data_IF_395141099295
#
_entry.id   IF_395141099295
#
_cell.length_a   1.000
_cell.length_b   1.000
_cell.length_c   1.000
_cell.angle_alpha   90.00
_cell.angle_beta   90.00
_cell.angle_gamma   90.00
#
_symmetry.space_group_name_H-M   'P 1'
#
loop_
_entity.id
_entity.type
_entity.pdbx_description
1 polymer ?
#
# COMPACT_ATOMS: atom_id res chain seq x y z
N UNK A 1 0.05 30.27 21.33
CA UNK A 1 -0.50 28.91 21.85
C UNK A 1 0.27 28.47 22.23
N UNK A 2 -0.02 27.74 23.41
CA UNK A 2 1.58 26.64 23.32
C UNK A 2 1.93 25.46 22.94
N UNK A 3 2.89 25.25 22.80
CA UNK A 3 3.49 24.00 21.72
C UNK A 3 3.32 23.09 22.81
N UNK A 4 2.67 22.13 22.56
CA UNK A 4 2.39 20.99 22.86
C UNK A 4 3.77 19.97 22.98
N UNK A 5 4.32 20.04 24.30
CA UNK A 5 5.18 18.90 24.62
C UNK A 5 5.04 17.99 23.97
N UNK A 6 6.48 17.21 23.19
CA UNK A 6 6.73 16.10 22.89
C UNK A 6 6.47 14.91 23.54
N UNK A 7 6.06 14.71 24.70
CA UNK A 7 5.78 14.01 25.88
C UNK A 7 4.51 14.00 26.33
N UNK A 8 3.37 13.71 25.70
CA UNK A 8 1.89 13.30 25.77
C UNK A 8 1.66 11.82 25.66
N UNK A 9 1.66 11.03 26.74
CA UNK A 9 1.30 9.25 26.81
C UNK A 9 0.66 9.64 25.59
N UNK A 10 0.86 8.93 24.20
CA UNK A 10 -0.52 8.20 23.51
C UNK A 10 0.02 8.58 21.70
N UNK A 11 -0.48 7.98 21.28
CA UNK A 11 0.20 8.23 19.90
C UNK A 11 0.44 9.68 19.24
N UNK A 12 0.80 9.83 18.02
CA UNK A 12 1.07 11.08 18.02
C UNK A 12 0.01 11.50 16.80
N UNK A 13 -0.24 12.80 17.08
CA UNK A 13 -1.43 13.43 16.16
C UNK A 13 -1.35 13.04 14.84
N UNK A 14 -0.01 12.68 14.29
CA UNK A 14 0.11 12.14 12.89
C UNK A 14 -0.47 10.58 12.68
N UNK A 15 -0.17 9.60 13.81
CA UNK A 15 -0.68 8.23 13.76
C UNK A 15 -2.09 8.74 13.87
N UNK A 16 -2.65 9.23 15.07
CA UNK A 16 -4.32 9.01 15.04
C UNK A 16 -5.08 9.70 13.87
N UNK A 17 -4.25 10.61 12.68
CA UNK A 17 -5.06 10.90 11.56
C UNK A 17 -4.97 9.87 10.55
N UNK A 18 -3.57 9.34 10.69
CA UNK A 18 -3.45 7.69 9.98
C UNK A 18 -4.30 7.03 10.25
N UNK A 19 -4.44 6.03 11.37
CA UNK A 19 -5.31 5.72 12.14
C UNK A 19 -6.94 6.04 11.60
N UNK A 20 -7.22 7.12 11.69
CA UNK A 20 -8.39 8.10 11.16
C UNK A 20 -9.02 7.55 9.93
N UNK A 21 -7.89 7.49 9.12
CA UNK A 21 -7.98 7.48 8.13
C UNK A 21 -8.66 5.97 7.65
N UNK A 22 -8.17 4.72 8.29
CA UNK A 22 -8.41 3.48 7.77
C UNK A 22 -10.13 3.01 8.70
N UNK A 23 -10.45 3.90 9.67
CA UNK A 23 -11.96 3.83 10.22
C UNK A 23 -12.82 4.69 9.40
N UNK A 24 -12.74 5.92 9.13
CA UNK A 24 -13.45 6.46 8.04
C UNK A 24 -13.19 5.52 6.36
N UNK A 25 -12.05 5.22 5.71
CA UNK A 25 -12.44 4.30 4.78
C UNK A 25 -13.34 2.66 5.10
N UNK A 26 -13.49 2.40 6.46
CA UNK A 26 -13.85 1.01 6.39
C UNK A 26 -15.83 1.40 6.44
N UNK A 27 -15.84 3.32 6.20
CA UNK A 27 -17.36 3.48 6.94
C UNK A 27 -17.97 4.27 5.28
N UNK A 28 -16.87 4.95 4.71
CA UNK A 28 -17.57 5.62 3.42
C UNK A 28 -16.18 5.67 2.58
N UNK A 29 -16.55 5.56 0.89
CA UNK A 29 -15.81 6.09 -0.15
C UNK A 29 -15.04 7.23 -0.03
N UNK A 30 -13.55 7.08 -0.45
CA UNK A 30 -12.16 7.83 -0.34
C UNK A 30 -12.86 9.03 -0.68
N UNK A 31 -13.66 9.20 -1.80
CA UNK A 31 -13.79 10.75 -1.92
C UNK A 31 -15.17 11.37 -1.54
N UNK A 32 -15.61 10.89 -0.34
CA UNK A 32 -16.78 11.46 0.76
C UNK A 32 -16.11 11.48 2.03
N UNK A 33 -14.85 10.94 2.32
CA UNK A 33 -14.27 11.38 3.68
C UNK A 33 -13.70 12.96 3.84
N UNK A 34 -13.53 13.96 4.16
CA UNK A 34 -13.20 15.18 4.49
C UNK A 34 -12.56 15.43 5.67
N UNK A 35 -11.58 16.59 5.62
CA UNK A 35 -10.32 16.71 6.50
C UNK A 35 -11.22 17.04 7.91
N UNK A 36 -12.58 17.73 8.07
CA UNK A 36 -13.27 17.43 9.11
C UNK A 36 -13.55 16.00 9.58
N UNK A 37 -14.36 15.31 8.84
CA UNK A 37 -14.29 13.99 9.21
C UNK A 37 -13.02 13.22 10.08
N UNK A 38 -11.29 13.25 9.02
CA UNK A 38 -11.02 12.88 9.62
C UNK A 38 -10.73 13.75 11.04
N UNK A 39 -10.62 14.80 11.05
CA UNK A 39 -9.98 15.54 12.11
C UNK A 39 -10.66 15.64 13.56
N UNK A 40 -12.16 15.25 13.34
CA UNK A 40 -13.42 14.89 14.49
C UNK A 40 -12.57 13.25 14.95
N UNK A 41 -12.69 12.50 14.02
CA UNK A 41 -12.28 11.25 14.89
C UNK A 41 -10.50 11.27 15.09
N UNK A 42 -10.07 11.87 14.40
CA UNK A 42 -8.48 11.61 15.48
C UNK A 42 -8.51 12.45 16.67
N UNK A 43 -9.71 13.18 17.16
CA UNK A 43 -9.72 14.20 18.43
C UNK A 43 -8.77 14.86 18.18
N UNK A 44 -8.59 16.11 17.00
CA UNK A 44 -7.79 16.89 16.68
C UNK A 44 -7.89 18.30 15.98
N UNK A 45 -7.68 19.41 15.65
CA UNK A 45 -8.18 20.63 15.44
C UNK A 45 -7.79 20.51 13.69
N UNK A 46 -8.57 21.09 12.71
CA UNK A 46 -8.49 21.18 11.34
C UNK A 46 -6.95 21.95 10.87
N UNK A 47 -6.62 22.71 11.91
CA UNK A 47 -5.27 23.24 11.58
C UNK A 47 -3.99 22.24 11.76
N UNK A 48 -4.27 21.17 13.47
CA UNK A 48 -3.23 19.99 13.33
C UNK A 48 -3.24 19.32 12.27
N UNK A 49 -4.42 19.33 11.40
CA UNK A 49 -4.18 18.45 10.23
C UNK A 49 -3.49 18.99 9.08
N UNK A 50 -3.39 20.27 8.78
CA UNK A 50 -2.60 21.22 7.88
C UNK A 50 -1.49 21.40 8.17
N UNK A 51 -0.93 20.73 9.62
CA UNK A 51 0.76 21.00 9.83
C UNK A 51 0.94 19.95 9.43
N UNK A 52 0.45 18.63 9.49
CA UNK A 52 1.01 17.44 9.37
C UNK A 52 0.97 17.22 7.54
N UNK A 53 -0.50 17.25 6.99
CA UNK A 53 -0.72 16.74 6.01
C UNK A 53 -1.04 18.31 4.81
N UNK A 54 -0.88 18.26 3.30
CA UNK A 54 -1.30 19.84 2.55
C UNK A 54 -3.22 18.94 2.29
N UNK A 55 -2.88 18.22 1.86
CA UNK A 55 -4.39 17.63 1.95
C UNK A 55 -4.76 16.04 1.98
N UNK A 56 -6.16 15.18 1.45
CA UNK A 56 -6.61 14.40 1.97
C UNK A 56 -5.76 13.40 1.19
N UNK A 57 -5.04 13.06 0.06
CA UNK A 57 -4.51 12.21 -0.32
C UNK A 57 -2.74 12.43 -0.03
N UNK A 58 -2.77 13.55 0.57
CA UNK A 58 -1.07 13.22 1.50
C UNK A 58 -1.28 11.95 2.63
N UNK A 59 -2.23 12.50 3.42
CA UNK A 59 -2.74 11.55 4.22
C UNK A 59 -2.75 10.36 3.87
N UNK A 60 -3.68 10.02 2.81
CA UNK A 60 -3.79 8.54 2.53
C UNK A 60 -2.32 7.57 1.88
N UNK A 61 -1.44 8.57 1.65
CA UNK A 61 0.28 8.67 1.02
C UNK A 61 0.74 7.82 2.13
N UNK A 62 0.39 8.86 3.07
CA UNK A 62 1.12 8.57 4.41
C UNK A 62 0.69 7.10 5.20
N UNK A 63 -0.80 6.90 4.91
CA UNK A 63 -1.70 6.22 6.06
C UNK A 63 -1.26 4.77 5.67
N UNK A 64 -1.25 4.46 3.97
CA UNK A 64 -0.62 3.52 3.50
C UNK A 64 0.89 3.09 3.41
N UNK A 65 1.58 4.06 3.55
CA UNK A 65 3.16 3.67 3.52
C UNK A 65 3.49 3.00 5.24
N UNK A 66 2.70 3.78 5.92
CA UNK A 66 2.94 3.57 7.27
C UNK A 66 2.39 2.28 7.63
N UNK A 67 1.52 1.45 7.05
CA UNK A 67 0.74 0.42 7.84
C UNK A 67 0.55 -0.90 6.49
N UNK A 68 0.99 -0.48 5.09
CA UNK A 68 1.36 -1.47 4.48
C UNK A 68 3.03 -1.94 4.62
N UNK A 69 3.85 -2.92 5.24
CA UNK A 69 4.79 -2.88 5.43
C UNK A 69 5.66 -3.44 4.02
N UNK A 70 6.83 -2.25 3.52
CA UNK A 70 7.75 -2.99 2.81
C UNK A 70 8.62 -4.27 3.07
N UNK A 71 8.32 -4.57 4.58
CA UNK A 71 8.57 -6.10 5.31
C UNK A 71 8.06 -6.93 4.37
N UNK A 72 6.46 -7.31 3.64
CA UNK A 72 5.61 -7.86 2.96
C UNK A 72 6.26 -8.10 1.84
N UNK A 73 7.04 -7.40 1.37
CA UNK A 73 7.65 -7.67 -0.02
C UNK A 73 8.89 -8.03 -0.46
N UNK A 74 9.68 -7.70 1.04
CA UNK A 74 10.52 -8.47 1.65
C UNK A 74 10.61 -10.21 1.82
N UNK A 75 9.41 -10.16 2.00
CA UNK A 75 9.02 -12.03 2.65
C UNK A 75 8.91 -12.38 1.38
N UNK A 76 8.12 -11.48 -0.30
CA UNK A 76 8.03 -12.65 -0.85
C UNK A 76 8.76 -12.69 -1.82
N UNK A 77 9.98 -11.75 -1.53
CA UNK A 77 11.13 -11.39 -3.32
C UNK A 77 11.86 -13.15 -3.19
N UNK A 78 12.13 -13.94 -1.75
CA UNK A 78 12.59 -14.81 -2.67
C UNK A 78 11.69 -15.74 -3.37
N UNK A 79 10.56 -16.04 -2.65
CA UNK A 79 9.38 -16.71 -3.96
C UNK A 79 9.47 -16.07 -5.21
N UNK A 80 9.03 -15.09 -5.31
CA UNK A 80 9.41 -13.67 -6.78
C UNK A 80 10.39 -14.38 -7.60
N UNK A 81 11.27 -14.55 -6.84
CA UNK A 81 13.12 -14.34 -7.74
C UNK A 81 13.17 -16.03 -8.30
N UNK A 82 12.03 -16.88 -7.51
CA UNK A 82 12.26 -18.28 -7.96
C UNK A 82 10.96 -18.55 -8.92
N UNK A 83 10.10 -17.15 -9.19
CA UNK A 83 8.82 -17.94 -9.72
C UNK A 83 7.89 -18.69 -9.23
N UNK A 84 7.89 -18.76 -7.54
CA UNK A 84 7.32 -19.70 -7.07
C UNK A 84 6.04 -18.74 -5.92
N UNK A 85 5.19 -19.50 -5.80
CA UNK A 85 4.22 -18.99 -4.90
C UNK A 85 4.69 -17.90 -3.60
N UNK A 86 4.02 -17.39 -3.01
CA UNK A 86 4.93 -16.96 -1.53
C UNK A 86 4.49 -18.47 -0.75
N UNK A 87 4.98 -18.55 0.67
CA UNK A 87 4.63 -19.46 1.64
C UNK A 87 3.23 -19.83 2.19
N UNK A 88 2.57 -20.50 2.31
CA UNK A 88 1.04 -20.20 2.40
C UNK A 88 1.26 -19.34 4.00
N UNK A 89 2.23 -19.98 4.70
CA UNK A 89 2.35 -19.37 6.36
C UNK A 89 2.16 -17.97 6.17
N UNK A 90 2.49 -17.07 4.65
CA UNK A 90 2.45 -15.62 4.75
C UNK A 90 1.52 -15.55 4.55
N UNK A 91 0.44 -16.24 4.20
CA UNK A 91 -1.02 -15.67 3.25
C UNK A 91 -1.59 -15.92 5.42
N UNK A 92 -1.47 -16.93 5.56
CA UNK A 92 -2.15 -17.55 6.80
C UNK A 92 -2.04 -16.75 8.23
N UNK A 93 -0.60 -15.95 7.96
CA UNK A 93 -0.59 -15.12 9.64
C UNK A 93 -1.66 -13.81 10.01
N UNK A 94 -2.13 -13.78 11.20
CA UNK A 94 -3.30 -13.16 11.73
C UNK A 94 -2.41 -11.50 11.03
N UNK A 95 -1.51 -11.26 11.36
CA UNK A 95 -0.70 -10.00 10.76
C UNK A 95 -0.77 -9.17 9.28
N UNK A 96 -0.89 -10.57 7.98
CA UNK A 96 -0.74 -10.70 6.56
C UNK A 96 -2.79 -10.35 6.67
N UNK A 97 -2.67 -11.46 7.24
CA UNK A 97 -4.53 -11.16 6.99
C UNK A 97 -5.16 -9.18 7.72
N UNK A 98 -4.48 -8.94 8.40
CA UNK A 98 -4.95 -7.73 8.34
C UNK A 98 -4.17 -7.05 7.40
N UNK A 99 -3.22 -7.32 6.77
CA UNK A 99 -2.71 -6.41 5.76
C UNK A 99 -3.35 -6.97 4.84
N UNK A 100 -3.73 -7.86 3.69
CA UNK A 100 -4.87 -8.15 3.38
C UNK A 100 -6.01 -7.46 3.22
N UNK A 101 -6.63 -7.27 4.66
CA UNK A 101 -7.76 -6.72 4.15
C UNK A 101 -7.85 -5.13 4.00
N UNK A 102 -6.71 -4.79 4.34
CA UNK A 102 -6.30 -3.11 3.95
C UNK A 102 -6.23 -2.89 2.40
N UNK A 103 -5.19 -4.03 2.33
CA UNK A 103 -4.96 -3.86 0.39
C UNK A 103 -6.75 -3.82 -0.28
N UNK A 104 -7.16 -5.03 0.48
CA UNK A 104 -8.55 -4.70 -0.09
C UNK A 104 -9.34 -3.55 0.00
N UNK A 105 -9.40 -2.90 1.39
CA UNK A 105 -10.05 -1.55 1.22
C UNK A 105 -9.49 -0.75 0.27
N UNK A 106 -8.14 -0.93 -0.24
CA UNK A 106 -7.62 0.50 -1.59
C UNK A 106 -8.17 0.27 -2.85
N UNK A 107 -8.49 -0.89 -3.04
CA UNK A 107 -9.05 -1.83 -4.15
C UNK A 107 -9.99 -1.94 -4.66
N UNK A 108 -10.88 -2.47 -3.94
CA UNK A 108 -12.15 -3.10 -3.64
C UNK A 108 -13.49 -2.25 -4.17
N UNK A 109 -14.46 -2.70 -4.12
CA UNK A 109 -16.03 -1.81 -4.73
C UNK A 109 -16.01 -0.48 -3.52
N UNK A 110 -15.40 -0.40 -2.65
CA UNK A 110 -15.31 0.88 -1.82
C UNK A 110 -14.39 1.70 -2.22
N UNK A 111 -12.98 1.23 -3.11
CA UNK A 111 -12.19 2.20 -3.14
C UNK A 111 -12.61 3.06 -4.26
N UNK A 112 -11.40 4.43 -4.49
CA UNK A 112 -12.18 5.07 -5.65
C UNK A 112 -10.52 4.56 -6.74
N UNK A 113 -10.86 5.41 -7.86
CA UNK A 113 -9.57 4.95 -8.90
C UNK A 113 -8.75 6.08 -8.13
N UNK A 114 -9.41 7.11 -7.78
CA UNK A 114 -7.82 7.96 -7.23
C UNK A 114 -7.30 7.31 -6.02
N UNK A 115 -7.48 6.15 -5.00
CA UNK A 115 -7.08 5.84 -3.97
C UNK A 115 -6.50 4.55 -4.34
N UNK A 116 -6.69 3.76 -5.04
CA UNK A 116 -6.44 2.66 -5.83
C UNK A 116 -4.82 3.24 -6.78
N UNK A 117 -4.88 4.92 -7.27
CA UNK A 117 -3.46 5.11 -8.36
C UNK A 117 -2.56 5.44 -7.01
N UNK A 118 -3.49 6.19 -5.56
CA UNK A 118 -2.41 6.76 -4.15
C UNK A 118 -1.52 5.17 -4.02
N UNK A 119 -2.41 4.40 -3.70
CA UNK A 119 -1.60 2.90 -3.21
C UNK A 119 -1.20 2.27 -4.15
N UNK A 120 -1.07 2.43 -5.73
CA UNK A 120 0.08 2.05 -6.77
C UNK A 120 1.00 2.61 -6.29
N UNK A 121 1.15 3.68 -6.59
CA UNK A 121 2.21 4.71 -6.59
C UNK A 121 3.05 4.86 -5.17
N UNK A 122 2.09 4.75 -4.53
CA UNK A 122 2.83 4.00 -2.76
C UNK A 122 3.97 2.96 -2.61
N UNK A 123 3.00 1.86 -3.39
CA UNK A 123 3.80 0.85 -3.14
C UNK A 123 5.17 0.67 -4.04
N UNK A 124 5.14 1.41 -5.17
CA UNK A 124 5.99 1.10 -6.25
C UNK A 124 7.15 2.30 -5.55
N UNK A 125 6.82 3.57 -4.59
CA UNK A 125 7.73 4.36 -3.84
C UNK A 125 8.87 3.43 -3.48
N UNK A 126 7.56 2.81 -2.31
CA UNK A 126 8.19 1.73 -1.28
C UNK A 126 9.20 0.71 -1.91
N UNK A 127 8.98 0.30 -2.74
CA UNK A 127 10.05 -0.75 -3.40
C UNK A 127 11.03 -0.21 -4.28
N UNK A 128 11.25 1.05 -4.58
CA UNK A 128 12.58 1.49 -5.34
C UNK A 128 13.18 1.91 -4.41
N UNK A 129 12.21 2.79 -3.14
CA UNK A 129 13.37 2.96 -1.88
C UNK A 129 13.86 1.56 -1.20
N UNK A 130 13.51 0.62 -1.53
CA UNK A 130 13.95 -0.78 -0.83
C UNK A 130 14.94 -1.27 -1.93
N UNK A 131 15.11 -1.06 -3.02
CA UNK A 131 16.73 -0.84 -3.91
C UNK A 131 17.64 0.11 -3.81
N UNK A 132 17.34 1.17 -3.70
CA UNK A 132 17.92 2.50 -3.46
C UNK A 132 17.66 3.13 -4.74
N UNK A 133 16.54 3.69 -5.56
CA UNK A 133 16.29 3.49 -6.56
C UNK A 133 15.59 4.91 -6.24
N UNK A 134 15.18 5.70 -7.13
CA UNK A 134 14.64 6.90 -7.50
C UNK A 134 13.61 6.48 -9.12
N UNK A 135 12.49 7.15 -8.84
CA UNK A 135 11.74 7.27 -10.07
C UNK A 135 12.20 6.97 -11.50
N UNK A 136 12.89 8.42 -11.69
CA UNK A 136 14.10 8.69 -12.45
C UNK A 136 15.01 7.67 -13.29
N UNK A 137 15.20 6.48 -12.20
CA UNK A 137 16.31 5.48 -11.89
C UNK A 137 15.93 4.68 -12.97
N UNK A 138 14.21 4.43 -13.45
CA UNK A 138 13.74 3.68 -14.02
C UNK A 138 13.36 4.20 -15.57
N UNK A 139 13.58 3.45 -17.25
CA UNK A 139 13.56 3.64 -18.09
C UNK A 139 12.18 3.41 -18.53
N UNK A 140 11.54 4.06 -19.34
CA UNK A 140 9.64 4.39 -19.86
C UNK A 140 9.25 2.97 -19.95
N UNK A 141 10.08 1.73 -20.06
CA UNK A 141 9.79 0.17 -20.32
C UNK A 141 9.59 -0.52 -18.88
N UNK A 142 10.54 0.10 -17.97
CA UNK A 142 10.73 -0.58 -16.55
C UNK A 142 9.52 -0.02 -15.86
N UNK A 143 8.99 1.54 -16.09
CA UNK A 143 8.24 1.83 -15.19
C UNK A 143 6.96 1.61 -15.60
N UNK A 144 6.42 1.55 -17.03
CA UNK A 144 5.76 0.52 -17.44
C UNK A 144 4.73 -0.36 -17.16
N UNK A 145 5.91 -1.46 -17.26
CA UNK A 145 5.84 -2.81 -16.76
C UNK A 145 5.39 -2.60 -14.90
N UNK A 146 6.54 -2.15 -14.41
CA UNK A 146 6.02 -1.85 -12.46
C UNK A 146 4.58 -1.43 -12.45
N UNK A 147 4.54 -0.40 -13.03
CA UNK A 147 2.91 0.14 -13.26
C UNK A 147 1.64 -0.75 -13.62
N UNK A 148 2.00 -1.46 -14.57
CA UNK A 148 0.82 -2.85 -15.13
C UNK A 148 0.76 -3.63 -14.00
N UNK A 149 2.09 -4.10 -13.15
CA UNK A 149 2.03 -5.49 -12.59
C UNK A 149 1.44 -5.10 -11.59
N UNK A 150 1.58 -3.90 -10.73
CA UNK A 150 1.38 -3.34 -9.44
C UNK A 150 -0.28 -3.06 -9.60
N UNK A 151 -0.21 -2.45 -10.87
CA UNK A 151 -2.10 -2.11 -11.14
C UNK A 151 -3.08 -3.43 -11.07
N UNK A 152 -2.52 -4.46 -12.00
CA UNK A 152 -3.02 -5.81 -11.85
C UNK A 152 -3.06 -6.25 -11.29
N UNK A 153 -1.83 -6.04 -10.03
CA UNK A 153 -2.24 -7.10 -8.57
C UNK A 153 -3.18 -6.47 -7.79
N UNK A 154 -3.38 -5.16 -7.67
CA UNK A 154 -4.71 -4.37 -7.04
C UNK A 154 -5.87 -4.48 -7.57
N UNK A 155 -5.86 -4.57 -8.62
CA UNK A 155 -6.60 -4.82 -9.53
C UNK A 155 -7.80 -6.69 -9.26
N UNK A 156 -6.83 -7.13 -9.01
CA UNK A 156 -7.26 -8.65 -8.28
C UNK A 156 -7.65 -8.72 -7.39
N UNK A 157 -6.60 -8.04 -6.35
CA UNK A 157 -6.89 -7.97 -4.95
C UNK A 157 -8.45 -7.42 -4.65
N UNK A 158 -8.66 -6.41 -5.77
CA UNK A 158 -10.16 -5.34 -5.53
C UNK A 158 -11.25 -6.30 -5.86
N UNK A 159 -10.96 -6.75 -7.08
CA UNK A 159 -12.01 -7.56 -7.60
C UNK A 159 -12.61 -8.73 -7.03
N UNK A 160 -11.87 -9.31 -6.01
CA UNK A 160 -12.09 -10.34 -5.22
C UNK A 160 -12.93 -10.01 -4.43
N UNK A 161 -14.21 -11.09 -4.54
CA UNK A 161 -15.36 -11.07 -3.05
C UNK A 161 -14.65 -12.28 -2.55
N UNK A 162 -13.93 -11.67 -1.40
CA UNK A 162 -13.02 -12.59 -0.53
C UNK A 162 -14.24 -12.93 0.62
N UNK A 163 -14.60 -14.36 0.46
CA UNK A 163 -15.85 -15.28 1.33
C UNK A 163 -14.96 -16.06 2.06
N UNK A 164 -15.11 -16.36 3.31
CA UNK A 164 -14.77 -17.33 4.55
C UNK A 164 -15.01 -18.80 3.26
N UNK A 165 -13.81 -19.66 3.39
CA UNK A 165 -14.05 -20.95 2.91
C UNK A 165 -13.23 -20.60 0.95
N UNK A 166 -12.86 -19.78 0.59
CA UNK A 166 -12.49 -19.68 -0.67
C UNK A 166 -10.80 -19.35 -1.01
N UNK A 167 -10.01 -19.92 -1.91
CA UNK A 167 -8.48 -19.70 -2.15
C UNK A 167 -8.41 -18.13 -1.57
N UNK A 168 -7.42 -17.57 -1.02
CA UNK A 168 -6.95 -16.57 -1.05
C UNK A 168 -6.48 -15.70 -2.34
N UNK A 169 -7.28 -14.35 -2.35
CA UNK A 169 -6.85 -13.36 -4.00
C UNK A 169 -5.63 -13.37 -4.46
N UNK A 170 -4.09 -13.68 -3.14
CA UNK A 170 -2.62 -13.78 -3.45
C UNK A 170 -2.46 -15.54 -4.18
N UNK A 171 -3.11 -16.37 -3.24
CA UNK A 171 -3.04 -17.72 -4.45
C UNK A 171 -3.50 -17.66 -5.96
N UNK A 172 -5.08 -16.67 -6.06
CA UNK A 172 -5.10 -16.77 -7.52
C UNK A 172 -4.26 -15.94 -8.29
N UNK A 173 -3.38 -14.98 -7.93
CA UNK A 173 -2.60 -14.24 -8.61
C UNK A 173 -1.53 -15.08 -9.03
N UNK A 174 -0.97 -15.92 -7.95
CA UNK A 174 0.15 -16.99 -8.35
C UNK A 174 -0.23 -18.28 -9.05
N UNK A 175 -1.33 -18.25 -9.45
CA UNK A 175 -1.97 -19.92 -9.86
C UNK A 175 -1.82 -19.38 -11.46
N UNK A 176 -2.04 -18.65 -12.17
CA UNK A 176 -2.03 -17.97 -13.42
C UNK A 176 -0.13 -17.94 -13.77
N UNK A 177 -0.27 -18.81 -14.69
CA UNK A 177 1.26 -18.65 -15.22
C UNK A 177 1.92 -17.31 -16.22
N UNK A 178 0.87 -16.53 -16.51
CA UNK A 178 0.92 -15.07 -17.20
C UNK A 178 1.19 -14.53 -15.82
N UNK A 179 0.20 -14.09 -14.83
CA UNK A 179 0.91 -13.23 -13.63
C UNK A 179 2.13 -13.85 -12.96
N UNK A 180 2.32 -14.72 -12.73
CA UNK A 180 3.23 -15.70 -12.32
C UNK A 180 5.20 -15.05 -12.80
N UNK A 181 5.26 -15.06 -14.23
CA UNK A 181 5.81 -14.74 -14.83
C UNK A 181 5.84 -13.45 -14.80
N UNK A 182 5.19 -12.29 -14.85
CA UNK A 182 5.18 -11.41 -14.57
C UNK A 182 5.42 -10.08 -13.71
N UNK A 183 5.21 -11.27 -12.36
CA UNK A 183 5.83 -11.15 -11.10
C UNK A 183 7.24 -11.42 -10.78
N UNK A 184 7.89 -12.49 -11.89
CA UNK A 184 9.12 -12.89 -11.40
C UNK A 184 9.74 -12.18 -11.98
N UNK A 185 9.96 -11.23 -12.68
CA UNK A 185 10.60 -10.32 -13.86
C UNK A 185 10.89 -9.21 -12.87
N UNK A 186 9.84 -8.78 -11.93
CA UNK A 186 10.36 -7.75 -11.26
C UNK A 186 11.51 -7.29 -10.17
N UNK A 187 12.07 -8.49 -9.67
CA UNK A 187 13.31 -8.60 -8.83
C UNK A 187 14.43 -8.24 -9.74
N UNK A 188 14.72 -8.65 -11.22
CA UNK A 188 15.41 -8.80 -12.00
C UNK A 188 15.39 -6.94 -12.58
N UNK A 189 14.19 -6.52 -12.65
CA UNK A 189 13.76 -4.97 -13.40
C UNK A 189 14.87 -4.39 -12.53
N UNK A 190 14.55 -4.73 -11.01
CA UNK A 190 14.94 -3.49 -10.01
C UNK A 190 16.44 -3.72 -10.19
N UNK A 191 17.24 -5.01 -9.97
CA UNK A 191 18.48 -5.07 -10.13
C UNK A 191 19.03 -4.59 -11.03
N UNK A 192 18.45 -4.85 -12.47
CA UNK A 192 19.13 -4.12 -13.73
C UNK A 192 19.41 -2.83 -13.78
N UNK A 193 17.92 -1.78 -12.71
CA UNK A 193 18.01 -0.71 -12.36
C UNK A 193 19.25 -0.06 -11.97
N UNK A 194 19.30 -0.92 -10.64
CA UNK A 194 20.41 -0.29 -9.76
C UNK A 194 21.98 -0.66 -10.30
N UNK A 195 22.00 -1.61 -11.01
CA UNK A 195 22.98 -1.47 -12.16
C UNK A 195 23.85 -0.66 -12.70
N UNK A 196 22.22 -0.20 -13.20
CA UNK A 196 23.16 1.18 -13.76
C UNK A 196 23.27 2.78 -13.25
N UNK A 197 23.19 2.44 -12.10
CA UNK A 197 23.44 3.95 -11.30
C UNK A 197 24.85 3.79 -10.57
N UNK A 198 25.55 2.79 -10.43
CA UNK A 198 26.60 1.74 -9.96
C UNK A 198 27.55 2.28 -11.04
#
# INVERSE_FOLDING_TARGET
MARPRKDCEGPSAKRRMEDAFWEALREKPFSKISVADIAQLAQVNRNAFYYHFDNMADLARAAIAGRIPISLFRSVLPSLKQGEAPPLSLLTDPANEANYAKLWLLAGPHGTYELANIAKSTLIGAWLDEFGLEGDDLNESDLVSLTFVVGGMLNVIGSSDWQEGRAHPLERIWSSPIIAAALSSIPDLFEQAASRIR
#
